data_IF_733577014828
#
_entry.id   IF_733577014828
#
_cell.length_a   1.000
_cell.length_b   1.000
_cell.length_c   1.000
_cell.angle_alpha   90.00
_cell.angle_beta   90.00
_cell.angle_gamma   90.00
#
_symmetry.space_group_name_H-M   'P 1'
#
loop_
_entity.id
_entity.type
_entity.pdbx_description
1 polymer ?
#
# COMPACT_ATOMS: atom_id res chain seq x y z
N UNK A 1 -15.92 4.48 -24.41
CA UNK A 1 -15.33 5.23 -23.13
C UNK A 1 -14.89 4.69 -22.20
N UNK A 2 -13.68 3.86 -21.43
CA UNK A 2 -13.16 2.89 -20.67
C UNK A 2 -13.53 3.65 -19.01
N UNK A 3 -13.79 2.83 -18.43
CA UNK A 3 -13.74 2.94 -16.68
C UNK A 3 -12.43 3.49 -16.47
N UNK A 4 -12.12 4.51 -15.64
CA UNK A 4 -10.89 5.05 -15.20
C UNK A 4 -11.22 5.48 -13.36
N UNK A 5 -10.38 4.32 -13.01
CA UNK A 5 -10.10 3.85 -11.81
C UNK A 5 -8.68 3.80 -11.18
N UNK A 6 -7.96 5.08 -10.72
CA UNK A 6 -6.96 5.69 -10.25
C UNK A 6 -7.09 6.27 -9.21
N UNK A 7 -5.58 6.45 -8.24
CA UNK A 7 -5.63 7.20 -6.99
C UNK A 7 -5.48 8.30 -7.04
N UNK A 8 -6.76 9.61 -6.61
CA UNK A 8 -6.18 10.98 -6.85
C UNK A 8 -4.76 11.40 -6.57
N UNK A 9 -3.98 11.00 -6.05
CA UNK A 9 -2.63 10.99 -5.83
C UNK A 9 -1.86 10.79 -6.89
N UNK A 10 -2.13 10.07 -7.86
CA UNK A 10 -1.39 9.04 -8.50
C UNK A 10 -1.81 9.62 -9.70
N UNK A 11 -3.47 9.85 -10.18
CA UNK A 11 -3.83 10.19 -11.37
C UNK A 11 -2.97 11.32 -12.30
N UNK A 12 -2.40 12.01 -11.67
CA UNK A 12 -1.20 13.05 -12.53
C UNK A 12 -0.13 12.51 -13.05
N UNK A 13 0.57 11.62 -12.58
CA UNK A 13 1.10 10.32 -13.52
C UNK A 13 0.50 10.20 -14.42
N UNK A 14 -0.59 8.97 -14.48
CA UNK A 14 -1.21 8.99 -15.62
C UNK A 14 -1.31 9.92 -16.59
N UNK A 15 -2.14 10.84 -16.11
CA UNK A 15 -2.34 12.11 -17.46
C UNK A 15 -0.98 12.54 -17.85
N UNK A 16 0.11 12.43 -17.23
CA UNK A 16 1.30 12.95 -17.92
C UNK A 16 1.72 12.20 -18.78
N UNK A 17 1.28 10.81 -18.74
CA UNK A 17 1.77 9.91 -19.67
C UNK A 17 0.58 10.15 -20.84
N UNK A 18 -0.69 9.94 -20.95
CA UNK A 18 -1.55 10.43 -21.87
C UNK A 18 -1.07 11.68 -22.02
N UNK A 19 -0.86 12.92 -21.78
CA UNK A 19 -0.85 14.27 -22.29
C UNK A 19 0.70 13.95 -23.54
N UNK A 20 1.68 13.19 -23.18
CA UNK A 20 2.81 12.56 -24.26
C UNK A 20 2.11 11.99 -24.98
N UNK A 21 1.46 10.76 -24.97
CA UNK A 21 0.92 9.88 -25.94
C UNK A 21 0.37 10.92 -27.24
N UNK A 22 -0.84 11.85 -26.60
CA UNK A 22 -1.81 12.71 -27.12
C UNK A 22 -0.83 14.03 -27.96
N UNK A 23 0.24 14.47 -27.31
CA UNK A 23 1.23 15.14 -28.00
C UNK A 23 1.80 14.28 -29.33
N UNK A 24 1.99 12.99 -29.35
CA UNK A 24 2.69 12.02 -30.25
C UNK A 24 1.49 11.40 -30.78
N UNK A 25 0.44 12.35 -31.19
CA UNK A 25 -0.88 11.25 -31.98
C UNK A 25 -1.54 10.05 -32.54
N UNK A 26 -1.13 9.59 -30.87
CA UNK A 26 -1.12 8.23 -31.23
C UNK A 26 -2.70 8.09 -31.31
N UNK A 27 -2.92 6.95 -31.49
CA UNK A 27 -4.14 6.48 -31.74
C UNK A 27 -4.85 6.53 -30.40
N UNK A 28 -6.63 6.85 -30.32
CA UNK A 28 -7.29 7.11 -29.28
C UNK A 28 -7.68 5.41 -28.46
N UNK A 29 -7.47 4.25 -29.06
CA UNK A 29 -7.67 3.09 -28.73
C UNK A 29 -6.38 2.63 -27.93
N UNK A 30 -4.97 3.13 -28.35
CA UNK A 30 -3.33 2.75 -27.41
C UNK A 30 -3.54 3.64 -26.22
N UNK A 31 -4.27 4.51 -26.70
CA UNK A 31 -3.92 6.00 -24.91
C UNK A 31 -5.00 5.18 -24.53
N UNK A 32 -6.61 5.08 -24.07
CA UNK A 32 -7.49 4.62 -23.55
C UNK A 32 -6.83 3.28 -23.48
N UNK A 33 -6.33 2.36 -23.70
CA UNK A 33 -5.54 1.01 -23.38
C UNK A 33 -4.65 1.39 -22.41
N UNK A 34 -3.74 2.27 -22.33
CA UNK A 34 -2.74 2.62 -21.41
C UNK A 34 -3.24 3.18 -20.18
N UNK A 35 -4.24 4.26 -20.44
CA UNK A 35 -4.66 4.72 -19.36
C UNK A 35 -5.30 3.24 -17.80
N UNK A 36 -6.25 2.58 -18.89
CA UNK A 36 -6.83 1.57 -17.99
C UNK A 36 -5.71 0.50 -17.27
N UNK A 37 -4.71 0.14 -18.42
CA UNK A 37 -3.77 -0.80 -18.33
C UNK A 37 -2.95 -0.25 -17.13
N UNK A 38 -2.69 1.12 -16.94
CA UNK A 38 -1.51 2.24 -16.07
C UNK A 38 -2.08 2.32 -14.76
N UNK A 39 -3.70 2.63 -15.07
CA UNK A 39 -4.48 3.65 -13.88
C UNK A 39 -5.12 2.78 -12.92
N UNK A 40 -5.32 1.23 -13.04
CA UNK A 40 -6.07 0.30 -12.05
C UNK A 40 -4.69 0.14 -11.13
N UNK A 41 -3.84 -0.28 -11.42
CA UNK A 41 -2.36 -0.92 -10.41
C UNK A 41 -2.09 0.40 -9.77
N UNK A 42 -2.40 1.76 -9.73
CA UNK A 42 -1.74 2.78 -9.15
C UNK A 42 -3.17 3.29 -8.27
N UNK A 43 -3.91 2.87 -8.54
CA UNK A 43 -5.41 2.69 -7.86
C UNK A 43 -4.96 2.32 -6.55
N UNK A 44 -4.57 0.77 -6.53
CA UNK A 44 -4.34 -0.22 -5.48
C UNK A 44 -3.24 0.54 -4.79
N UNK A 45 -2.54 0.45 -5.26
CA UNK A 45 -1.49 1.21 -4.79
C UNK A 45 -1.25 2.14 -4.18
N UNK A 46 -2.16 3.47 -4.39
CA UNK A 46 -2.40 4.72 -4.03
C UNK A 46 -3.53 4.50 -2.89
N UNK A 47 -4.10 3.60 -2.85
CA UNK A 47 -5.52 3.24 -1.49
C UNK A 47 -4.56 3.39 -0.23
N UNK A 48 -3.42 2.00 -0.96
CA UNK A 48 -3.23 1.31 0.23
C UNK A 48 -1.74 2.25 1.17
N UNK A 49 -0.98 3.04 0.40
CA UNK A 49 -0.28 4.05 0.49
C UNK A 49 -0.25 5.36 1.29
N UNK A 50 -1.85 5.59 0.48
CA UNK A 50 -2.26 7.32 1.03
C UNK A 50 -2.91 7.45 2.18
N UNK A 51 -4.22 6.17 1.45
CA UNK A 51 -5.30 6.35 2.55
C UNK A 51 -5.03 5.49 3.91
N UNK A 52 -4.72 4.42 3.45
CA UNK A 52 -4.45 3.34 4.96
C UNK A 52 -3.15 3.32 5.68
N UNK A 53 -1.92 4.31 4.86
CA UNK A 53 -0.42 4.30 5.68
C UNK A 53 -0.64 6.39 5.74
N UNK A 54 -0.26 7.35 4.63
CA UNK A 54 -0.10 8.43 4.75
C UNK A 54 -0.99 8.98 6.20
N UNK A 55 -2.39 8.91 5.60
CA UNK A 55 -3.25 9.87 6.23
C UNK A 55 -3.75 9.11 7.62
N UNK A 56 -3.57 7.51 8.05
CA UNK A 56 -3.38 7.74 9.73
C UNK A 56 -2.51 7.86 10.07
N UNK A 57 -1.11 7.88 9.65
CA UNK A 57 0.25 8.60 10.03
C UNK A 57 0.07 9.90 10.40
N UNK A 58 -0.45 10.44 9.43
CA UNK A 58 -0.53 12.53 9.69
C UNK A 58 -1.41 12.44 10.82
N UNK A 59 -2.56 11.90 10.84
CA UNK A 59 -3.37 12.02 11.82
C UNK A 59 -2.98 11.78 13.21
N UNK A 60 -2.53 10.08 13.41
CA UNK A 60 -2.01 10.04 15.10
C UNK A 60 -0.85 10.73 15.19
N UNK A 61 0.02 11.06 14.55
CA UNK A 61 1.27 12.63 14.80
C UNK A 61 0.13 13.80 15.58
N UNK A 62 -0.82 14.40 14.52
CA UNK A 62 -1.58 15.63 14.73
C UNK A 62 -2.42 14.91 15.82
N UNK A 63 -3.07 14.37 15.80
CA UNK A 63 -3.97 13.91 17.47
C UNK A 63 -2.94 13.50 18.71
N UNK A 64 -2.07 13.04 18.42
CA UNK A 64 -0.86 13.33 19.58
C UNK A 64 -0.86 14.53 19.86
N UNK A 65 -0.56 15.51 19.39
CA UNK A 65 0.08 16.54 20.15
C UNK A 65 -1.29 17.74 20.69
N UNK A 66 -2.16 17.52 19.71
CA UNK A 66 -3.78 17.90 19.99
C UNK A 66 -3.95 17.81 21.33
N UNK A 67 -3.78 16.32 21.73
CA UNK A 67 -4.33 15.90 23.05
C UNK A 67 -3.23 16.47 24.22
N UNK A 68 -2.00 17.33 23.71
CA UNK A 68 -1.56 17.94 24.50
C UNK A 68 -1.74 18.67 24.88
N UNK A 69 -3.05 19.34 24.44
CA UNK A 69 -3.43 20.69 24.18
C UNK A 69 -2.78 21.58 23.37
N UNK A 70 -2.12 21.07 22.18
CA UNK A 70 -1.44 22.07 21.36
C UNK A 70 -2.36 22.11 20.22
N UNK A 71 -2.40 23.64 19.63
CA UNK A 71 -2.96 23.64 17.79
C UNK A 71 -1.89 23.39 17.39
N UNK A 72 -1.06 22.88 16.91
CA UNK A 72 0.30 22.33 16.17
C UNK A 72 -0.10 21.21 15.82
N UNK A 73 -1.26 20.31 16.90
CA UNK A 73 -1.36 19.37 16.36
C UNK A 73 -2.77 19.12 14.69
N UNK A 74 -3.49 20.48 15.00
CA UNK A 74 -4.15 20.48 13.83
C UNK A 74 -3.02 20.86 12.28
N UNK A 75 -2.19 22.07 13.07
CA UNK A 75 -1.35 22.35 11.94
C UNK A 75 -0.46 21.47 10.90
N UNK A 76 0.36 20.47 12.20
CA UNK A 76 1.12 19.54 11.67
C UNK A 76 0.71 18.45 10.46
N UNK A 77 -0.60 18.09 11.25
CA UNK A 77 -1.13 17.10 10.42
C UNK A 77 -1.52 17.80 8.73
N UNK A 78 -2.80 18.79 8.84
CA UNK A 78 -2.63 19.81 7.69
C UNK A 78 -1.17 20.36 6.63
N UNK A 79 -0.12 20.74 7.18
CA UNK A 79 1.07 20.98 6.48
C UNK A 79 1.77 19.36 6.14
N UNK A 80 1.71 18.58 6.56
CA UNK A 80 2.50 17.05 6.72
C UNK A 80 2.05 16.62 5.82
N UNK A 81 0.58 16.18 5.46
CA UNK A 81 -0.36 15.64 4.59
C UNK A 81 -0.40 16.82 3.66
N UNK A 82 0.03 18.00 3.34
CA UNK A 82 -0.72 18.64 1.95
C UNK A 82 0.82 18.83 1.21
N UNK A 83 2.20 18.85 2.20
CA UNK A 83 3.26 19.19 1.59
C UNK A 83 3.43 17.64 0.17
N UNK A 84 2.93 16.35 1.32
CA UNK A 84 3.21 15.22 0.24
C UNK A 84 2.42 15.21 -0.88
N UNK A 85 0.70 15.92 -0.66
CA UNK A 85 0.07 15.37 -1.99
C UNK A 85 0.46 16.58 -3.04
N UNK A 86 0.74 17.88 -2.19
CA UNK A 86 1.02 18.84 -3.44
C UNK A 86 2.03 18.22 -4.42
N UNK A 87 3.20 18.23 -3.19
CA UNK A 87 5.00 17.56 -4.16
C UNK A 87 4.58 16.42 -5.25
N UNK A 88 3.61 15.34 -4.39
CA UNK A 88 3.54 14.06 -6.09
C UNK A 88 2.68 14.90 -6.73
N UNK A 89 1.68 15.49 -6.40
CA UNK A 89 0.54 16.28 -7.67
C UNK A 89 1.24 17.19 -8.75
N UNK A 90 2.00 17.80 -8.32
CA UNK A 90 3.16 18.53 -9.32
C UNK A 90 4.55 18.07 -9.86
N UNK A 91 5.01 17.29 -8.97
CA UNK A 91 6.37 16.40 -8.73
C UNK A 91 6.07 15.51 -10.26
N UNK A 92 4.62 14.69 -9.97
CA UNK A 92 4.28 13.58 -10.67
C UNK A 92 4.02 14.10 -12.09
N UNK A 93 3.21 14.59 -12.18
CA UNK A 93 2.84 15.58 -13.28
C UNK A 93 3.84 15.54 -14.19
N UNK A 94 4.99 16.35 -14.18
CA UNK A 94 5.99 16.81 -14.89
C UNK A 94 7.23 15.74 -15.24
N UNK A 95 7.16 14.61 -14.15
CA UNK A 95 8.03 13.80 -13.93
C UNK A 95 7.53 12.84 -14.93
N UNK A 96 6.77 12.73 -15.23
CA UNK A 96 5.48 11.60 -16.04
C UNK A 96 5.29 11.99 -17.52
N UNK A 97 5.69 13.12 -17.70
CA UNK A 97 5.46 14.09 -19.26
C UNK A 97 6.78 14.10 -19.41
N UNK A 98 7.80 14.34 -18.84
CA UNK A 98 9.22 13.58 -19.23
C UNK A 98 9.83 12.52 -19.91
N UNK A 99 9.07 11.60 -18.98
CA UNK A 99 9.79 10.43 -18.93
C UNK A 99 8.73 9.91 -20.10
N UNK A 100 7.26 10.40 -20.75
CA UNK A 100 6.06 9.64 -21.16
C UNK A 100 6.99 10.64 -22.83
N UNK A 101 7.45 11.45 -22.66
CA UNK A 101 7.77 12.06 -24.05
C UNK A 101 9.09 11.04 -24.63
N UNK A 102 9.89 10.45 -23.11
CA UNK A 102 11.45 9.83 -23.70
C UNK A 102 10.56 8.37 -23.45
N UNK A 103 9.25 7.75 -23.05
CA UNK A 103 9.12 6.36 -23.50
C UNK A 103 7.99 5.82 -24.44
N UNK A 104 8.03 7.01 -25.63
CA UNK A 104 6.73 6.89 -26.94
C UNK A 104 7.03 5.66 -27.41
N UNK A 105 8.40 5.24 -27.64
CA UNK A 105 8.76 3.73 -28.56
C UNK A 105 8.20 2.67 -27.48
N UNK A 106 8.29 2.53 -26.35
CA UNK A 106 8.60 1.78 -25.74
C UNK A 106 6.94 1.31 -24.87
N UNK A 107 6.17 2.45 -24.26
CA UNK A 107 4.67 2.27 -24.71
C UNK A 107 3.86 1.66 -25.75
N UNK A 108 4.68 2.27 -26.98
CA UNK A 108 3.97 1.53 -27.92
C UNK A 108 3.89 0.54 -28.53
N UNK A 109 4.77 -0.12 -28.12
CA UNK A 109 5.02 -1.46 -28.66
C UNK A 109 4.49 -2.25 -27.61
N UNK A 110 4.43 -2.20 -26.26
CA UNK A 110 4.60 -2.75 -24.81
C UNK A 110 3.47 -2.86 -23.80
N UNK A 111 2.29 -2.01 -23.95
CA UNK A 111 0.92 -1.47 -23.44
C UNK A 111 1.14 -1.96 -22.32
N UNK A 112 0.92 -3.82 -23.00
CA UNK A 112 0.70 -4.62 -21.76
C UNK A 112 1.94 -4.91 -20.90
N UNK A 113 3.04 -4.80 -21.13
CA UNK A 113 4.05 -4.86 -20.96
C UNK A 113 4.47 -3.87 -19.52
N UNK A 114 4.25 -2.93 -19.67
CA UNK A 114 3.71 -1.53 -18.72
C UNK A 114 3.42 -1.48 -17.74
N UNK A 115 1.66 -2.45 -18.04
CA UNK A 115 0.54 -2.26 -17.11
C UNK A 115 1.01 -3.55 -16.40
N UNK A 116 1.85 -4.53 -16.65
CA UNK A 116 2.52 -5.87 -16.38
C UNK A 116 3.66 -4.94 -15.20
N UNK A 117 4.59 -4.51 -15.63
CA UNK A 117 5.82 -3.87 -14.60
C UNK A 117 4.87 -2.39 -13.84
N UNK A 118 3.82 -2.25 -13.99
CA UNK A 118 3.33 -1.43 -13.05
C UNK A 118 2.58 -2.34 -11.81
N UNK A 119 2.30 -3.30 -11.80
CA UNK A 119 1.64 -4.26 -11.15
C UNK A 119 2.38 -5.03 -10.18
N UNK A 120 4.01 -5.50 -11.14
CA UNK A 120 4.81 -5.55 -10.00
C UNK A 120 5.47 -4.88 -9.21
N UNK A 121 5.62 -3.77 -9.52
CA UNK A 121 5.97 -2.42 -8.64
C UNK A 121 5.08 -2.46 -7.41
N UNK A 122 3.84 -2.02 -7.74
CA UNK A 122 2.21 -2.05 -6.81
C UNK A 122 2.77 -4.02 -5.37
N UNK A 123 2.75 -4.41 -6.79
CA UNK A 123 2.33 -5.63 -5.83
C UNK A 123 3.88 -5.83 -4.32
N UNK A 124 5.11 -5.30 -4.97
CA UNK A 124 6.11 -5.29 -4.58
C UNK A 124 5.70 -4.29 -3.04
N UNK A 125 5.11 -3.08 -3.67
CA UNK A 125 4.88 -1.95 -2.42
C UNK A 125 4.06 -2.78 -1.35
N UNK A 126 2.93 -3.53 -1.96
CA UNK A 126 2.28 -4.21 -0.58
C UNK A 126 2.53 -4.72 -0.27
N UNK A 127 3.41 -5.95 -0.30
CA UNK A 127 4.47 -7.15 0.10
C UNK A 127 5.60 -6.14 1.29
N UNK A 128 5.96 -5.28 0.93
CA UNK A 128 6.83 -4.29 1.85
C UNK A 128 5.71 -3.53 2.72
N UNK A 129 4.64 -3.26 2.85
CA UNK A 129 3.59 -2.62 3.76
C UNK A 129 3.28 -3.69 4.57
N UNK A 130 2.89 -5.15 4.45
CA UNK A 130 2.46 -5.95 4.97
C UNK A 130 3.82 -6.41 6.11
N UNK A 131 4.82 -6.64 5.71
CA UNK A 131 5.97 -6.87 6.61
C UNK A 131 6.67 -5.87 7.44
N UNK A 132 6.25 -4.67 7.09
CA UNK A 132 6.65 -3.03 8.15
C UNK A 132 5.73 -3.18 8.86
N UNK A 133 4.29 -2.73 8.23
CA UNK A 133 2.85 -2.87 9.44
C UNK A 133 2.28 -3.49 9.87
N UNK A 134 1.92 -5.07 9.62
CA UNK A 134 1.44 -5.89 10.47
C UNK A 134 2.22 -6.80 11.54
N UNK A 135 1.93 -6.25 12.73
CA UNK A 135 2.91 -6.44 13.67
C UNK A 135 2.11 -7.90 14.40
N UNK A 136 2.23 -9.19 14.59
CA UNK A 136 1.82 -10.14 14.86
C UNK A 136 3.02 -11.28 15.12
N UNK A 137 2.86 -11.15 16.79
CA UNK A 137 3.81 -12.12 17.47
C UNK A 137 3.09 -13.23 18.45
N UNK A 138 3.63 -14.32 18.60
CA UNK A 138 3.85 -15.19 19.70
C UNK A 138 4.21 -15.01 20.74
N UNK A 139 4.22 -15.30 21.78
CA UNK A 139 4.83 -15.16 23.45
C UNK A 139 5.09 -16.61 23.84
N UNK A 140 5.01 -17.56 22.97
CA UNK A 140 4.86 -19.13 23.15
C UNK A 140 6.49 -19.44 23.61
N UNK A 141 7.03 -19.51 25.02
CA UNK A 141 8.24 -19.94 25.04
C UNK A 141 8.28 -21.24 25.62
N UNK A 142 9.08 -22.34 24.83
CA UNK A 142 9.50 -23.82 25.27
C UNK A 142 10.26 -23.56 25.79
N UNK A 143 10.03 -24.54 27.42
CA UNK A 143 11.22 -24.53 28.32
C UNK A 143 11.50 -25.80 27.93
N UNK A 144 12.82 -25.79 27.61
CA UNK A 144 14.08 -27.18 27.78
C UNK A 144 14.87 -27.19 27.92
N UNK A 145 14.56 -27.22 29.98
CA UNK A 145 15.45 -27.27 30.81
C UNK A 145 15.85 -26.09 31.49
N UNK A 146 17.17 -25.57 31.93
CA UNK A 146 16.98 -24.10 32.16
C UNK A 146 17.30 -22.72 30.63
N UNK A 147 17.28 -23.30 29.61
CA UNK A 147 17.21 -22.72 28.26
C UNK A 147 15.88 -22.55 28.42
N UNK A 148 15.46 -20.90 27.80
CA UNK A 148 14.21 -20.21 27.52
C UNK A 148 14.11 -20.12 26.28
N UNK A 149 13.39 -21.21 25.24
CA UNK A 149 13.57 -20.93 23.58
C UNK A 149 12.04 -20.23 23.21
N UNK A 150 12.32 -19.17 22.91
CA UNK A 150 11.28 -18.30 22.32
C UNK A 150 11.29 -18.62 20.88
N UNK A 151 9.82 -19.69 20.69
CA UNK A 151 9.88 -20.02 19.60
C UNK A 151 9.87 -18.94 18.03
N UNK A 152 8.86 -17.95 18.42
CA UNK A 152 9.24 -16.71 17.30
C UNK A 152 10.62 -16.14 17.11
N UNK A 153 11.36 -15.87 18.32
CA UNK A 153 12.48 -15.13 18.26
C UNK A 153 13.89 -15.69 17.79
N UNK A 154 13.66 -17.04 18.92
CA UNK A 154 14.81 -18.30 18.38
C UNK A 154 14.69 -19.04 17.21
N UNK A 155 13.81 -19.37 16.74
CA UNK A 155 13.39 -20.13 15.15
C UNK A 155 12.82 -19.19 13.88
N UNK A 156 11.31 -18.92 14.31
CA UNK A 156 10.82 -18.33 13.18
C UNK A 156 11.38 -16.99 12.56
N UNK A 157 12.15 -15.95 12.96
CA UNK A 157 12.66 -14.53 13.22
C UNK A 157 14.08 -15.07 12.67
N UNK A 158 14.39 -16.08 13.21
CA UNK A 158 16.11 -16.45 12.39
C UNK A 158 15.49 -16.48 10.94
N UNK A 159 14.74 -17.39 10.58
CA UNK A 159 13.97 -18.28 9.23
C UNK A 159 13.95 -17.26 8.51
N UNK A 160 12.89 -16.07 8.86
CA UNK A 160 12.04 -15.11 8.19
C UNK A 160 11.44 -14.60 8.64
N UNK A 161 11.76 -12.84 9.44
CA UNK A 161 11.17 -12.13 10.37
C UNK A 161 10.01 -11.61 10.48
N UNK A 162 9.02 -11.71 9.15
CA UNK A 162 7.46 -11.19 9.02
C UNK A 162 6.49 -12.87 8.63
N UNK A 163 7.48 -14.22 8.47
CA UNK A 163 6.57 -15.20 8.56
C UNK A 163 4.84 -15.53 8.97
N UNK A 164 4.84 -14.65 9.77
CA UNK A 164 3.67 -14.76 11.17
C UNK A 164 2.72 -13.36 10.04
N UNK A 165 3.41 -12.65 10.24
CA UNK A 165 2.29 -11.37 9.49
C UNK A 165 1.94 -11.62 7.92
N UNK A 166 2.73 -12.70 7.20
CA UNK A 166 2.50 -13.00 5.95
C UNK A 166 1.25 -13.76 5.95
N UNK A 167 1.55 -15.25 6.80
CA UNK A 167 0.90 -16.13 7.03
C UNK A 167 -1.18 -15.59 7.33
N UNK A 168 -0.58 -14.57 8.06
CA UNK A 168 -2.10 -13.90 8.52
C UNK A 168 -2.75 -13.18 7.50
N UNK A 169 -2.06 -12.58 6.97
CA UNK A 169 -2.58 -11.81 5.55
C UNK A 169 -2.97 -12.40 4.27
N UNK A 170 -1.98 -13.57 3.87
CA UNK A 170 -2.81 -14.58 3.29
C UNK A 170 -3.96 -15.58 3.84
N UNK A 171 -3.96 -15.88 4.87
CA UNK A 171 -5.74 -16.37 5.47
C UNK A 171 -6.44 -15.38 5.17
N UNK A 172 -6.49 -14.21 5.87
CA UNK A 172 -7.39 -12.63 5.42
C UNK A 172 -7.87 -12.78 4.39
N UNK A 173 -6.43 -12.63 3.25
CA UNK A 173 -6.97 -12.30 1.75
C UNK A 173 -8.08 -13.66 0.91
N UNK A 174 -7.62 -14.96 1.40
CA UNK A 174 -8.19 -16.12 1.38
C UNK A 174 -9.46 -16.49 2.08
N UNK A 175 -9.85 -15.69 3.03
CA UNK A 175 -10.79 -15.31 3.45
C UNK A 175 -12.25 -14.08 2.55
N UNK A 176 -11.63 -13.07 2.35
CA UNK A 176 -12.23 -11.89 1.11
C UNK A 176 -12.44 -12.64 -0.07
N UNK A 177 -11.73 -13.64 -0.63
CA UNK A 177 -12.35 -14.42 -1.55
C UNK A 177 -12.90 -15.21 -1.74
N UNK A 178 -13.35 -15.74 -0.25
CA UNK A 178 -14.31 -16.37 -0.13
C UNK A 178 -15.71 -15.70 0.21
N UNK A 179 -15.65 -14.11 -0.11
CA UNK A 179 -17.05 -13.59 0.00
C UNK A 179 -17.25 -12.86 1.90
N UNK A 180 -16.20 -13.13 2.70
CA UNK A 180 -16.38 -12.53 4.12
C UNK A 180 -16.62 -11.41 3.55
N UNK A 181 -16.97 -10.67 4.46
CA UNK A 181 -16.92 -8.96 4.46
C UNK A 181 -16.08 -8.81 5.77
N UNK A 182 -15.69 -7.24 5.50
CA UNK A 182 -14.30 -6.66 6.13
C UNK A 182 -14.81 -6.52 7.55
N UNK A 183 -15.96 -6.73 7.79
CA UNK A 183 -16.40 -5.85 9.16
C UNK A 183 -16.06 -7.55 10.08
N UNK A 184 -16.62 -8.80 9.77
CA UNK A 184 -16.19 -9.94 10.24
C UNK A 184 -14.88 -10.71 10.00
N UNK A 185 -14.50 -9.93 9.36
CA UNK A 185 -12.80 -10.23 9.43
C UNK A 185 -12.04 -9.13 10.44
N UNK A 186 -12.66 -8.01 10.53
CA UNK A 186 -12.32 -7.53 12.26
C UNK A 186 -12.87 -7.97 13.06
N UNK A 187 -13.65 -8.39 13.62
CA UNK A 187 -14.07 -9.16 14.17
C UNK A 187 -13.54 -10.39 14.98
N UNK A 188 -13.83 -11.03 14.04
CA UNK A 188 -12.26 -12.43 13.89
C UNK A 188 -11.00 -12.15 14.44
N UNK A 189 -10.17 -10.80 14.22
CA UNK A 189 -9.10 -10.55 14.57
C UNK A 189 -9.19 -10.05 16.05
N UNK A 190 -9.98 -9.41 16.65
CA UNK A 190 -10.15 -8.92 17.87
C UNK A 190 -10.48 -9.90 19.23
N UNK A 191 -11.14 -10.83 18.36
CA UNK A 191 -11.50 -12.34 19.42
C UNK A 191 -10.03 -13.18 19.24
N UNK A 192 -9.46 -12.95 18.06
CA UNK A 192 -7.89 -13.93 18.24
C UNK A 192 -7.02 -13.44 18.95
N UNK A 193 -7.09 -11.91 18.92
CA UNK A 193 -6.15 -11.43 19.65
C UNK A 193 -5.91 -11.26 21.36
N UNK A 194 -7.81 -11.60 21.70
CA UNK A 194 -8.27 -11.55 23.17
C UNK A 194 -7.84 -12.74 23.69
N UNK A 195 -8.34 -14.01 22.80
CA UNK A 195 -8.07 -15.16 23.03
C UNK A 195 -6.43 -15.72 22.82
N UNK A 196 -5.73 -15.04 22.17
CA UNK A 196 -4.66 -15.23 22.15
C UNK A 196 -3.68 -14.93 23.33
N UNK A 197 -3.92 -13.60 23.97
CA UNK A 197 -3.69 -13.14 25.22
C UNK A 197 -4.04 -13.77 26.29
N UNK A 198 -5.27 -14.41 26.06
CA UNK A 198 -5.79 -15.19 27.54
C UNK A 198 -4.99 -16.76 27.79
N UNK A 199 -4.81 -16.81 26.43
CA UNK A 199 -4.34 -18.19 26.20
C UNK A 199 -2.35 -18.09 26.51
N UNK A 200 -2.09 -16.84 26.69
CA UNK A 200 -0.41 -16.60 26.52
C UNK A 200 0.27 -17.07 25.10
N UNK A 201 -0.42 -17.02 24.38
CA UNK A 201 -0.16 -17.24 22.89
C UNK A 201 0.68 -16.33 21.93
N UNK A 202 -0.32 -15.40 22.44
CA UNK A 202 -0.14 -13.73 21.35
C UNK A 202 -0.01 -12.70 22.18
#
# INVERSE_FOLDING_TARGET
>A
MGFFNTHPFLVTFVIGIILAMERSKQDVNSIQSTKIAVGAPLGGIGDAMFWLTLLPICGGIGASLALQGSILGAVVFIVLFNVVHLGLRFGLAHYAYRMGVAAIPLIKANTKKVGHAASIVGMTVIGALVATYVRLSTTLEITAGDAVVKLQADVIDKLMPAFLPLVYTLTMFWLVRRGWSPLRLIAVTVVLGIVGKFCHFL
#
